data_IF_729875856439
#
_entry.id   IF_729875856439
#
_cell.length_a   1.000
_cell.length_b   1.000
_cell.length_c   1.000
_cell.angle_alpha   90.00
_cell.angle_beta   90.00
_cell.angle_gamma   90.00
#
_symmetry.space_group_name_H-M   'P 1'
#
loop_
_entity.id
_entity.type
_entity.pdbx_description
1 polymer ?
#
# COMPACT_ATOMS: atom_id res chain seq x y z
N UNK A 1 -19.28 55.79 -19.05
CA UNK A 1 -17.75 55.99 -18.51
C UNK A 1 -17.85 55.18 -17.30
N UNK A 2 -17.19 54.85 -16.55
CA UNK A 2 -17.03 53.67 -15.57
C UNK A 2 -17.50 52.21 -15.48
N UNK A 3 -16.67 51.51 -15.78
CA UNK A 3 -15.42 50.63 -14.94
C UNK A 3 -15.45 48.95 -14.45
N UNK A 4 -16.13 48.02 -15.18
CA UNK A 4 -15.48 46.76 -14.87
C UNK A 4 -15.05 46.22 -13.55
N UNK A 5 -15.94 45.69 -13.00
CA UNK A 5 -15.42 44.17 -12.17
C UNK A 5 -16.17 43.23 -12.53
N UNK A 6 -15.41 42.45 -13.37
CA UNK A 6 -15.39 41.04 -12.99
C UNK A 6 -15.16 40.20 -12.21
N UNK A 7 -15.88 39.64 -11.45
CA UNK A 7 -15.47 38.80 -10.16
C UNK A 7 -15.97 37.27 -10.85
N UNK A 8 -14.41 36.84 -11.18
CA UNK A 8 -14.16 35.61 -11.80
C UNK A 8 -12.74 34.82 -10.45
N UNK A 9 -13.16 35.02 -9.39
CA UNK A 9 -12.63 34.57 -8.56
C UNK A 9 -12.65 33.26 -8.34
N UNK A 10 -11.36 32.28 -8.98
CA UNK A 10 -11.54 30.62 -8.95
C UNK A 10 -11.27 30.70 -7.38
N UNK A 11 -12.16 29.35 -6.65
CA UNK A 11 -11.92 28.52 -5.27
C UNK A 11 -11.39 26.97 -6.12
N UNK A 12 -10.80 26.83 -6.58
CA UNK A 12 -9.78 25.86 -6.71
C UNK A 12 -8.65 25.97 -5.94
N UNK A 13 -9.05 25.63 -4.27
CA UNK A 13 -8.22 25.57 -3.64
C UNK A 13 -8.19 24.57 -3.55
N UNK A 14 -7.14 23.48 -4.14
CA UNK A 14 -7.12 21.87 -4.48
C UNK A 14 -5.99 21.62 -3.23
N UNK A 15 -6.80 21.06 -1.83
CA UNK A 15 -6.05 20.42 -0.88
C UNK A 15 -4.73 19.48 -1.44
N UNK A 16 -3.85 19.94 -1.31
CA UNK A 16 -2.63 19.04 -2.12
C UNK A 16 -2.10 18.55 -0.58
N UNK A 17 -2.85 17.45 -0.54
CA UNK A 17 -1.94 15.93 0.01
C UNK A 17 -2.02 15.19 -0.68
N UNK A 18 -0.92 15.11 -0.73
CA UNK A 18 -0.28 13.62 -1.93
C UNK A 18 -1.28 12.38 -1.16
N UNK A 19 -1.46 11.05 -2.40
CA UNK A 19 -2.08 10.14 -1.85
C UNK A 19 -1.40 9.64 -0.37
N UNK A 20 -2.18 9.20 0.60
CA UNK A 20 -1.35 8.58 1.36
C UNK A 20 -0.34 7.05 1.29
N UNK A 21 0.30 7.22 2.32
CA UNK A 21 1.39 6.47 2.03
C UNK A 21 0.89 5.08 1.52
N UNK A 22 0.10 4.36 2.50
CA UNK A 22 -0.80 3.78 2.01
C UNK A 22 -1.20 3.26 0.37
N UNK A 23 -1.49 3.98 -0.33
CA UNK A 23 -1.61 3.87 -1.69
C UNK A 23 -0.58 4.24 -2.36
N UNK A 24 0.66 4.53 -2.05
CA UNK A 24 1.53 4.68 -2.37
C UNK A 24 2.46 3.46 -3.05
N UNK A 25 2.29 2.89 -1.62
CA UNK A 25 3.31 1.25 -1.24
C UNK A 25 1.94 0.50 -1.89
N UNK A 26 1.35 0.32 -2.04
CA UNK A 26 0.34 -0.71 -2.77
C UNK A 26 0.91 -1.55 -3.98
N UNK A 27 1.31 -0.71 -4.93
CA UNK A 27 2.15 -1.77 -6.00
C UNK A 27 3.07 -2.63 -5.69
N UNK A 28 3.71 -2.12 -4.80
CA UNK A 28 5.54 -2.75 -4.25
C UNK A 28 4.93 -3.55 -3.83
N UNK A 29 3.80 -3.92 -2.38
CA UNK A 29 3.53 -4.78 -1.58
C UNK A 29 2.51 -6.37 -2.72
N UNK A 30 1.73 -5.74 -3.43
CA UNK A 30 1.65 -6.55 -4.45
C UNK A 30 2.37 -7.04 -5.52
N UNK A 31 3.15 -6.52 -5.68
CA UNK A 31 4.46 -6.77 -6.67
C UNK A 31 5.80 -8.03 -5.74
N UNK A 32 5.62 -7.50 -4.28
CA UNK A 32 6.51 -8.18 -3.41
C UNK A 32 5.70 -9.34 -2.89
N UNK A 33 4.57 -9.81 -2.60
CA UNK A 33 3.33 -10.64 -2.98
C UNK A 33 3.50 -11.68 -4.05
N UNK A 34 3.25 -10.91 -5.37
CA UNK A 34 3.19 -11.77 -6.55
C UNK A 34 4.85 -12.12 -6.61
N UNK A 35 5.92 -11.83 -6.89
CA UNK A 35 7.10 -12.00 -6.07
C UNK A 35 6.67 -13.31 -5.32
N UNK A 36 6.77 -13.38 -4.59
CA UNK A 36 6.65 -14.74 -3.71
C UNK A 36 6.19 -15.82 -3.99
N UNK A 37 4.94 -15.46 -4.55
CA UNK A 37 3.82 -16.64 -4.70
C UNK A 37 4.50 -17.46 -6.55
N UNK A 38 4.75 -16.94 -6.79
CA UNK A 38 5.23 -17.31 -7.93
C UNK A 38 6.30 -17.93 -7.70
N UNK A 39 7.66 -17.74 -6.87
CA UNK A 39 8.33 -18.68 -5.91
C UNK A 39 7.49 -19.93 -5.63
N UNK A 40 6.63 -19.91 -4.46
CA UNK A 40 6.22 -20.57 -3.95
C UNK A 40 5.29 -22.01 -4.21
N UNK A 41 4.05 -21.08 -5.16
CA UNK A 41 2.98 -21.67 -6.30
C UNK A 41 3.92 -23.01 -7.45
N UNK A 42 4.85 -22.30 -7.41
CA UNK A 42 5.92 -23.00 -8.75
C UNK A 42 5.06 -22.36 -10.43
N UNK A 43 4.78 -21.30 -10.41
CA UNK A 43 4.04 -21.00 -11.25
C UNK A 43 4.26 -19.21 -11.67
N UNK A 44 4.97 -19.32 -13.03
CA UNK A 44 4.82 -17.81 -13.55
C UNK A 44 3.14 -17.18 -13.54
N UNK A 45 2.20 -17.85 -13.81
CA UNK A 45 0.69 -17.16 -14.22
C UNK A 45 0.04 -16.82 -12.66
N UNK A 46 0.29 -15.83 -11.55
CA UNK A 46 -0.44 -15.86 -10.37
C UNK A 46 -1.18 -14.91 -10.61
N UNK A 47 -2.27 -14.79 -10.34
CA UNK A 47 -3.01 -13.30 -9.64
C UNK A 47 -2.90 -12.96 -8.70
N UNK A 48 -2.93 -11.55 -8.42
CA UNK A 48 -2.57 -10.67 -6.49
C UNK A 48 -3.57 -10.01 -6.41
N UNK A 49 -4.41 -9.75 -5.45
CA UNK A 49 -5.61 -9.27 -5.50
C UNK A 49 -5.25 -9.00 -3.57
N UNK A 50 -5.85 -7.37 -3.24
CA UNK A 50 -4.92 -6.51 -2.60
C UNK A 50 -6.80 -7.38 -1.51
N UNK A 51 -6.45 -8.12 -0.54
CA UNK A 51 -8.08 -8.20 0.48
C UNK A 51 -8.20 -7.03 1.60
N UNK A 52 -6.91 -6.61 2.25
CA UNK A 52 -7.00 -5.54 3.06
C UNK A 52 -5.74 -4.74 3.50
N UNK A 53 -5.78 -3.66 3.62
CA UNK A 53 -5.27 -2.90 3.99
C UNK A 53 -5.18 -1.77 5.08
N UNK A 54 -4.01 -1.90 5.92
CA UNK A 54 -4.05 -0.89 7.23
C UNK A 54 -2.91 -0.34 7.53
N UNK A 55 -2.84 1.11 7.69
CA UNK A 55 -1.86 1.71 7.96
C UNK A 55 -1.63 1.69 9.56
N UNK A 56 -0.35 0.94 10.13
CA UNK A 56 -0.03 0.80 11.48
C UNK A 56 0.85 2.15 11.97
N UNK A 57 -0.19 2.91 13.10
CA UNK A 57 0.70 3.95 13.62
C UNK A 57 1.95 3.14 14.45
N UNK A 58 2.72 4.29 14.43
CA UNK A 58 4.38 3.92 14.93
C UNK A 58 4.10 3.35 16.64
N UNK A 59 4.86 2.24 16.81
CA UNK A 59 4.20 1.96 18.22
C UNK A 59 4.99 2.88 19.47
N UNK A 60 5.85 3.50 18.70
CA UNK A 60 6.73 4.50 19.62
C UNK A 60 6.40 6.34 19.11
N UNK A 61 5.44 6.66 20.16
CA UNK A 61 5.12 8.09 19.52
C UNK A 61 5.29 8.55 21.08
N UNK A 62 6.16 9.85 21.15
CA UNK A 62 6.62 10.22 22.27
C UNK A 62 7.14 11.73 21.41
N UNK A 63 7.30 12.86 22.67
CA UNK A 63 7.26 14.22 22.05
C UNK A 63 8.06 14.26 21.34
N UNK A 64 9.40 13.96 21.26
CA UNK A 64 10.74 13.81 20.44
C UNK A 64 10.92 13.01 19.00
N UNK A 65 10.18 11.89 19.40
CA UNK A 65 10.48 10.81 18.66
C UNK A 65 9.13 9.96 17.85
N UNK A 66 9.09 10.03 16.65
CA UNK A 66 7.71 9.41 16.29
C UNK A 66 8.60 8.45 15.36
N UNK A 67 8.11 6.70 15.59
CA UNK A 67 8.77 5.74 15.14
C UNK A 67 8.31 5.96 13.55
N UNK A 68 8.68 5.11 12.52
CA UNK A 68 7.87 4.91 11.20
C UNK A 68 6.92 4.64 11.24
N UNK A 69 5.99 4.97 10.51
CA UNK A 69 4.20 4.52 9.96
C UNK A 69 4.83 3.25 9.34
N UNK A 70 3.82 2.04 9.35
CA UNK A 70 4.08 1.30 8.11
C UNK A 70 2.55 0.78 7.86
N UNK A 71 2.55 0.41 6.58
CA UNK A 71 1.54 -0.23 5.92
C UNK A 71 1.42 -1.62 5.55
N UNK A 72 0.59 -2.23 5.88
CA UNK A 72 0.02 -3.31 6.14
C UNK A 72 -0.90 -4.14 4.63
N UNK A 73 -0.61 -5.02 4.00
CA UNK A 73 -1.07 -5.47 2.93
C UNK A 73 -1.40 -6.78 3.43
N UNK A 74 -2.36 -7.27 3.52
CA UNK A 74 -3.30 -8.43 3.09
C UNK A 74 -3.31 -9.22 1.86
N UNK A 75 -2.31 -9.52 0.90
CA UNK A 75 -2.69 -9.86 -0.69
C UNK A 75 -3.04 -11.22 -0.79
N UNK A 76 -3.95 -11.84 -1.17
CA UNK A 76 -4.45 -12.71 -1.67
C UNK A 76 -4.00 -13.04 -3.16
N UNK A 77 -3.25 -14.35 -3.38
CA UNK A 77 -2.85 -14.62 -4.57
C UNK A 77 -3.23 -16.27 -4.94
N UNK A 78 -3.50 -16.22 -6.31
CA UNK A 78 -4.40 -17.45 -7.09
C UNK A 78 -3.51 -17.93 -8.04
N UNK A 79 -3.25 -18.71 -8.24
CA UNK A 79 -2.23 -19.26 -9.62
C UNK A 79 -2.44 -20.89 -9.06
N UNK A 80 -1.84 -21.41 -10.34
CA UNK A 80 -1.57 -22.48 -11.04
C UNK A 80 -3.15 -24.08 -10.22
N UNK A 81 -4.35 -23.13 -9.46
CA UNK A 81 -5.24 -24.37 -8.87
C UNK A 81 -4.75 -23.85 -7.32
N UNK A 82 -4.07 -23.63 -6.53
CA UNK A 82 -3.34 -22.85 -5.84
C UNK A 82 -3.81 -21.70 -4.70
N UNK A 83 -3.93 -21.49 -4.01
CA UNK A 83 -4.22 -19.86 -3.41
C UNK A 83 -3.24 -19.87 -1.71
N UNK A 84 -2.86 -18.72 -1.91
CA UNK A 84 -2.08 -18.09 -0.81
C UNK A 84 -2.38 -16.89 -0.24
N UNK A 85 -2.33 -16.41 0.93
CA UNK A 85 -2.51 -14.97 1.72
C UNK A 85 -0.89 -14.91 2.25
N UNK A 86 -0.52 -13.88 1.91
CA UNK A 86 0.55 -13.42 2.18
C UNK A 86 0.58 -12.01 2.76
N UNK A 87 0.73 -11.43 3.89
CA UNK A 87 0.90 -10.29 5.42
C UNK A 87 2.23 -9.52 4.51
N UNK A 88 1.90 -8.43 3.74
CA UNK A 88 2.95 -7.27 3.38
C UNK A 88 3.04 -6.12 3.92
N UNK A 89 4.10 -5.88 4.23
CA UNK A 89 4.86 -4.67 5.29
C UNK A 89 5.45 -3.84 4.97
N UNK A 90 5.26 -2.62 4.63
CA UNK A 90 6.02 -1.75 3.65
C UNK A 90 6.29 -0.68 5.34
N UNK A 91 7.82 -0.57 5.80
CA UNK A 91 7.98 0.54 6.41
C UNK A 91 7.92 2.07 5.92
N UNK A 92 7.35 2.79 6.63
CA UNK A 92 7.90 3.89 6.16
C UNK A 92 9.01 4.57 6.75
N UNK A 93 10.40 4.38 6.24
CA UNK A 93 11.69 4.60 6.50
C UNK A 93 12.39 4.79 5.84
N UNK A 94 11.81 5.58 4.71
CA UNK A 94 12.78 6.04 3.54
C UNK A 94 13.68 5.33 2.33
N UNK A 95 13.56 4.35 2.89
CA UNK A 95 13.77 2.78 2.13
C UNK A 95 12.33 2.29 1.06
N UNK A 96 11.77 2.85 0.32
CA UNK A 96 10.67 2.04 -0.81
C UNK A 96 10.69 0.33 -0.85
N UNK A 97 10.66 -0.12 0.56
CA UNK A 97 10.95 -1.60 0.36
C UNK A 97 9.91 -2.34 1.44
N UNK A 98 9.39 -3.07 0.53
CA UNK A 98 8.40 -3.35 1.24
C UNK A 98 8.79 -5.11 1.29
N UNK A 99 8.11 -6.03 2.76
CA UNK A 99 8.46 -7.33 3.22
C UNK A 99 7.31 -8.32 3.42
N UNK A 100 7.41 -9.05 2.32
CA UNK A 100 6.43 -10.40 2.64
C UNK A 100 6.76 -11.02 3.76
N UNK A 101 5.76 -10.91 4.75
CA UNK A 101 5.75 -12.05 5.74
C UNK A 101 5.41 -13.55 5.64
N UNK A 102 5.00 -14.67 6.65
CA UNK A 102 4.58 -16.29 6.39
C UNK A 102 3.23 -15.86 6.01
N UNK A 103 3.03 -16.11 4.36
CA UNK A 103 2.27 -16.73 4.07
C UNK A 103 1.24 -17.94 4.54
N UNK A 104 0.00 -17.50 4.94
CA UNK A 104 -0.61 -18.15 4.96
C UNK A 104 -1.18 -19.27 4.03
N UNK A 105 -1.18 -20.89 3.72
CA UNK A 105 -1.97 -20.99 2.75
C UNK A 105 -2.94 -21.93 3.09
N UNK A 106 -4.22 -20.98 2.59
CA UNK A 106 -5.46 -21.52 2.70
C UNK A 106 -5.76 -22.69 2.09
N UNK A 107 -5.63 -24.00 2.45
CA UNK A 107 -5.73 -25.51 1.93
C UNK A 107 -7.40 -25.48 1.95
N UNK A 108 -8.11 -25.37 0.86
CA UNK A 108 -9.47 -26.24 0.14
C UNK A 108 -10.56 -25.93 1.41
#
# INVERSE_FOLDING_TARGET
MKKTLTIAAAVLAGCASGPPFIDQMEPEAVSMATRRAQFELDCQKVNATVISRETLQPAVQTFVYTGPQRAEYTVGVEGCGQRATYLVICPDNGSRSCFAGAGRMGGR
#
